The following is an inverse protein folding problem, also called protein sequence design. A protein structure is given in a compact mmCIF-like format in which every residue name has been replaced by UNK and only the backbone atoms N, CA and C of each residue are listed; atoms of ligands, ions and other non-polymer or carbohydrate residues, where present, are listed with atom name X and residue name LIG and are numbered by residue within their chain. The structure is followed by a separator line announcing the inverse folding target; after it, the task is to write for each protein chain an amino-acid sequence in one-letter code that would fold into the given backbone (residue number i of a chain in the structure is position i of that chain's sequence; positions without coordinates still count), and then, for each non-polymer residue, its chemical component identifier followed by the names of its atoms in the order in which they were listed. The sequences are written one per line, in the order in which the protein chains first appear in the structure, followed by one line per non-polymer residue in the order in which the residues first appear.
data_IF_414989935280
#
_entry.id   IF_414989935280
#
_cell.length_a   1.000
_cell.length_b   1.000
_cell.length_c   1.000
_cell.angle_alpha   90.00
_cell.angle_beta   90.00
_cell.angle_gamma   90.00
#
_symmetry.space_group_name_H-M   'P 1'
#
loop_
_entity.id
_entity.type
_entity.pdbx_description
1 polymer ?
#
# COMPACT_ATOMS: atom_id res chain seq x y z
N UNK A 1 0.41 6.76 -21.36
CA UNK A 1 0.01 7.84 -20.34
C UNK A 1 -0.06 6.46 -19.14
N UNK A 2 -1.42 5.93 -19.22
CA UNK A 2 -1.37 4.88 -17.87
C UNK A 2 -0.19 3.99 -17.39
N UNK A 3 0.26 3.95 -18.23
CA UNK A 3 2.40 3.33 -18.27
C UNK A 3 3.07 3.99 -17.18
N UNK A 4 3.05 5.10 -16.92
CA UNK A 4 3.43 6.37 -16.53
C UNK A 4 3.12 6.33 -14.89
N UNK A 5 1.96 6.55 -15.08
CA UNK A 5 1.09 6.83 -13.84
C UNK A 5 1.13 5.50 -12.55
N UNK A 6 0.83 4.09 -13.38
CA UNK A 6 0.80 2.88 -12.94
C UNK A 6 2.33 3.17 -12.11
N UNK A 7 3.38 3.46 -12.84
CA UNK A 7 5.04 3.01 -12.47
C UNK A 7 5.22 4.15 -11.41
N UNK A 8 4.60 5.29 -11.57
CA UNK A 8 4.95 6.28 -10.50
C UNK A 8 4.03 5.67 -8.88
N UNK A 9 3.30 5.01 -9.05
CA UNK A 9 2.30 3.92 -8.15
C UNK A 9 3.03 3.26 -7.39
N UNK A 10 3.78 2.54 -8.30
CA UNK A 10 4.75 0.83 -8.13
C UNK A 10 5.91 1.41 -7.26
N UNK A 11 6.71 2.86 -8.14
CA UNK A 11 7.49 3.14 -7.22
C UNK A 11 7.39 3.86 -5.67
N UNK A 12 6.41 4.87 -5.23
CA UNK A 12 5.61 5.29 -4.45
C UNK A 12 5.91 4.40 -2.68
N UNK A 13 4.99 2.77 -3.55
CA UNK A 13 4.45 1.84 -2.39
C UNK A 13 6.07 0.81 -2.59
N UNK A 14 6.75 1.26 -3.73
CA UNK A 14 8.55 0.38 -3.21
C UNK A 14 9.01 1.38 -1.86
N UNK A 15 9.15 2.61 -2.35
CA UNK A 15 9.83 3.15 -1.51
C UNK A 15 9.22 3.29 -0.42
N UNK A 16 8.12 3.84 0.11
CA UNK A 16 7.43 3.37 1.75
C UNK A 16 7.53 2.05 2.35
N UNK A 17 7.56 1.18 1.46
CA UNK A 17 7.65 0.00 1.94
C UNK A 17 8.98 -0.54 2.30
N UNK A 18 10.26 0.32 1.49
CA UNK A 18 11.18 0.30 1.96
C UNK A 18 11.84 0.57 3.10
N UNK A 19 11.51 2.08 3.14
CA UNK A 19 11.64 3.03 3.95
C UNK A 19 10.97 2.26 5.72
N UNK A 20 10.04 1.61 5.76
CA UNK A 20 9.28 1.18 6.83
C UNK A 20 10.06 -0.16 7.12
N UNK A 21 11.00 -0.88 6.42
CA UNK A 21 12.21 -1.69 6.77
C UNK A 21 12.75 -1.22 7.12
N UNK A 22 13.57 -0.43 6.47
CA UNK A 22 14.52 0.50 7.17
C UNK A 22 14.80 1.01 8.32
N UNK A 23 13.24 1.02 9.03
CA UNK A 23 13.11 2.05 9.92
C UNK A 23 13.28 0.39 11.54
N UNK A 24 12.94 -0.53 10.70
CA UNK A 24 12.58 -1.94 11.77
C UNK A 24 13.93 -2.73 11.44
N UNK A 25 14.79 -2.49 10.67
CA UNK A 25 16.02 -3.65 10.79
C UNK A 25 17.18 -2.62 11.36
N UNK A 26 17.81 -3.35 12.09
CA UNK A 26 19.39 -2.54 12.26
C UNK A 26 20.42 -3.56 11.82
N UNK A 27 21.58 -2.63 12.10
CA UNK A 27 23.10 -3.30 11.26
C UNK A 27 23.72 -4.57 12.17
N UNK A 28 22.54 -5.13 12.91
CA UNK A 28 22.79 -6.76 13.57
C UNK A 28 21.75 -7.12 12.84
N UNK A 29 20.96 -7.25 12.00
CA UNK A 29 20.24 -8.06 11.47
C UNK A 29 20.81 -9.03 10.97
N UNK A 30 20.47 -10.44 10.91
CA UNK A 30 20.82 -11.39 10.05
C UNK A 30 20.27 -11.52 8.69
N UNK A 31 20.40 -12.09 8.10
CA UNK A 31 19.80 -12.33 6.07
C UNK A 31 18.16 -13.39 6.48
N UNK A 32 18.66 -14.17 7.81
CA UNK A 32 16.94 -14.61 8.22
C UNK A 32 16.15 -13.47 8.64
N UNK A 33 16.40 -12.25 9.48
CA UNK A 33 15.56 -11.72 10.16
C UNK A 33 15.08 -10.69 9.10
N UNK A 34 16.19 -10.37 8.04
CA UNK A 34 15.29 -9.51 6.71
C UNK A 34 14.44 -10.08 6.61
N UNK A 35 14.66 -11.45 5.44
CA UNK A 35 13.90 -12.04 5.24
C UNK A 35 12.50 -12.89 6.02
N UNK A 36 12.52 -12.89 7.19
CA UNK A 36 11.17 -12.56 7.83
C UNK A 36 10.41 -11.29 8.15
N UNK A 37 10.90 -10.31 7.76
CA UNK A 37 10.59 -8.99 8.22
C UNK A 37 10.16 -8.32 7.08
N UNK A 38 11.10 -9.17 5.93
CA UNK A 38 10.00 -8.80 4.44
C UNK A 38 8.49 -9.89 4.46
N UNK A 39 8.30 -11.10 4.92
CA UNK A 39 7.68 -11.97 4.41
C UNK A 39 5.90 -11.34 5.30
N UNK A 40 6.62 -10.50 6.60
CA UNK A 40 5.02 -9.95 7.60
C UNK A 40 4.80 -9.07 5.92
N UNK A 41 5.37 -8.16 5.62
CA UNK A 41 4.73 -7.16 4.87
C UNK A 41 3.55 -7.53 3.91
N UNK A 42 3.81 -9.02 3.31
CA UNK A 42 2.73 -9.50 2.77
C UNK A 42 1.53 -9.45 3.63
N UNK A 43 1.50 -9.92 4.99
CA UNK A 43 0.76 -10.03 6.09
C UNK A 43 -0.83 -8.84 5.69
N UNK A 44 0.08 -7.47 5.44
CA UNK A 44 -0.48 -6.52 5.63
C UNK A 44 -1.03 -5.42 4.50
N UNK A 45 -1.16 -7.07 3.16
CA UNK A 45 -1.87 -6.79 2.00
C UNK A 45 -3.25 -7.63 1.76
N UNK A 46 -4.23 -7.14 1.38
CA UNK A 46 -5.43 -7.72 1.56
C UNK A 46 -5.66 -9.46 1.10
N UNK A 47 -6.20 -10.53 1.04
CA UNK A 47 -6.23 -11.97 0.80
C UNK A 47 -5.72 -11.94 -0.30
N UNK A 48 -6.33 -11.37 -1.32
CA UNK A 48 -6.76 -11.61 -2.98
C UNK A 48 -5.05 -11.02 -3.21
N UNK A 49 -4.29 -10.59 -2.82
CA UNK A 49 -3.02 -9.85 -2.89
C UNK A 49 -1.26 -10.74 -2.52
N UNK A 50 -2.33 -11.29 -1.11
CA UNK A 50 -0.76 -11.98 -0.59
C UNK A 50 -0.05 -12.95 -1.34
N UNK A 51 -0.80 -13.80 -2.42
CA UNK A 51 0.07 -15.47 -3.10
C UNK A 51 1.03 -13.99 -4.33
N UNK A 52 0.60 -12.64 -4.57
CA UNK A 52 1.45 -11.86 -5.72
C UNK A 52 2.42 -11.38 -5.09
N UNK A 53 2.20 -10.95 -3.77
CA UNK A 53 3.26 -10.20 -2.89
C UNK A 53 4.61 -11.02 -2.21
N UNK A 54 3.73 -12.71 -1.89
CA UNK A 54 4.83 -13.50 -1.75
C UNK A 54 5.92 -13.85 -2.38
N UNK A 55 5.19 -13.88 -3.93
CA UNK A 55 5.92 -14.29 -5.50
C UNK A 55 6.59 -13.02 -5.46
N UNK A 56 6.27 -11.65 -5.48
CA UNK A 56 6.95 -10.66 -5.87
C UNK A 56 8.19 -10.45 -4.60
N UNK A 57 8.11 -10.66 -2.95
CA UNK A 57 9.52 -10.74 -2.18
C UNK A 57 10.18 -11.84 -2.67
N UNK A 58 9.86 -13.33 -2.86
CA UNK A 58 10.88 -14.29 -2.99
C UNK A 58 11.21 -13.79 -3.80
N UNK A 59 10.99 -13.56 -5.13
CA UNK A 59 11.66 -13.72 -6.06
C UNK A 59 12.96 -12.05 -5.96
N UNK A 60 12.53 -11.64 -5.13
CA UNK A 60 13.81 -10.50 -5.18
C UNK A 60 14.26 -10.48 -4.17
N UNK A 61 13.82 -11.48 -2.95
CA UNK A 61 14.10 -11.01 -1.50
C UNK A 61 15.99 -11.43 -1.47
N UNK A 62 16.89 -11.93 -1.85
CA UNK A 62 18.33 -11.62 -2.15
C UNK A 62 18.66 -10.14 -2.98
N UNK A 63 18.39 -9.68 -4.41
CA UNK A 63 18.41 -8.48 -3.85
C UNK A 63 18.35 -7.44 -3.03
N UNK A 64 17.07 -7.37 -2.87
CA UNK A 64 16.44 -6.65 -1.39
C UNK A 64 17.13 -6.91 -0.25
N UNK A 65 18.01 -8.15 0.11
CA UNK A 65 18.54 -8.01 1.29
C UNK A 65 20.17 -7.63 0.88
N UNK A 66 20.85 -7.43 -0.18
CA UNK A 66 21.71 -7.16 -1.23
C UNK A 66 21.79 -5.69 -0.59
N UNK A 67 20.95 -5.02 -1.20
CA UNK A 67 20.64 -3.41 -1.01
C UNK A 67 20.74 -2.71 0.70
N UNK A 68 20.02 -3.78 1.46
CA UNK A 68 20.24 -3.18 2.61
C UNK A 68 21.78 -3.60 3.17
N UNK A 69 22.18 -4.82 3.27
CA UNK A 69 23.38 -4.89 3.13
C UNK A 69 24.32 -3.43 2.91
N UNK A 70 24.22 -3.25 1.94
CA UNK A 70 25.42 -1.73 0.83
C UNK A 70 24.32 -0.75 1.65
N UNK A 71 23.27 -0.84 2.32
CA UNK A 71 23.12 0.73 2.85
C UNK A 71 22.40 1.51 1.76
N UNK A 72 22.23 1.18 0.62
CA UNK A 72 21.00 1.62 -0.33
C UNK A 72 19.91 2.41 0.16
N UNK A 73 19.38 3.67 -0.72
CA UNK A 73 18.69 4.22 -0.51
C UNK A 73 17.42 3.83 -0.83
N UNK A 74 16.22 3.45 -0.88
CA UNK A 74 14.97 3.42 -1.23
C UNK A 74 14.48 3.33 -2.39
N UNK A 75 15.17 4.69 -2.83
CA UNK A 75 14.79 4.92 -4.47
C UNK A 75 15.70 4.39 -5.56
N UNK A 76 17.46 3.85 -4.74
CA UNK A 76 17.90 2.52 -5.57
C UNK A 76 17.47 1.32 -5.66
N UNK A 77 16.98 0.68 -4.37
CA UNK A 77 16.51 -0.57 -4.55
C UNK A 77 15.17 -0.87 -5.37
N UNK A 78 14.70 0.20 -5.06
CA UNK A 78 12.89 0.25 -6.18
C UNK A 78 13.19 0.49 -7.49
N UNK A 79 14.59 1.35 -7.66
CA UNK A 79 14.82 1.49 -9.24
C UNK A 79 15.54 0.19 -9.64
N UNK A 80 16.44 -0.52 -9.35
CA UNK A 80 16.88 -1.95 -9.43
C UNK A 80 16.11 -2.96 -9.28
N UNK A 81 15.26 -2.86 -8.34
CA UNK A 81 13.37 -4.07 -8.29
C UNK A 81 13.15 -3.52 -9.86
N UNK A 82 13.37 -2.47 -10.55
CA UNK A 82 12.46 -1.72 -11.96
C UNK A 82 11.18 -1.32 -11.11
N UNK A 83 11.07 -1.00 -10.29
CA UNK A 83 9.72 -0.10 -9.97
C UNK A 83 9.61 1.07 -9.80
N UNK A 84 10.95 1.52 -9.95
CA UNK A 84 10.83 3.42 -9.97
C UNK A 84 11.60 3.26 -11.99
N UNK A 85 11.24 4.75 -11.95
CA UNK A 85 11.89 4.78 -13.29
C UNK A 85 13.43 5.47 -13.59
N UNK A 86 14.38 4.75 -13.61
CA UNK A 86 15.41 5.90 -14.04
C UNK A 86 15.19 7.01 -14.01
N UNK A 87 15.92 7.78 -13.45
CA UNK A 87 15.99 9.41 -14.26
C UNK A 87 17.03 9.01 -15.23
N UNK A 88 16.86 8.73 -16.54
CA UNK A 88 17.33 9.16 -17.73
C UNK A 88 16.51 9.87 -18.53
N UNK A 89 17.29 11.31 -18.14
CA UNK A 89 16.17 12.76 -18.88
C UNK A 89 15.85 12.57 -19.93
N UNK A 90 14.76 12.43 -20.85
CA UNK A 90 14.38 13.46 -21.85
C UNK A 90 13.47 14.71 -20.97
N UNK A 91 13.71 15.42 -20.55
CA UNK A 91 12.91 16.80 -20.74
C UNK A 91 12.31 16.80 -22.11
N UNK A 92 11.12 16.77 -22.14
CA UNK A 92 9.71 17.09 -23.56
C UNK A 92 8.70 18.09 -22.59
N UNK A 93 8.72 19.43 -22.45
CA UNK A 93 7.86 19.70 -22.35
C UNK A 93 7.00 19.59 -21.16
N UNK A 94 6.60 19.86 -19.88
CA UNK A 94 5.90 20.37 -19.02
C UNK A 94 4.89 21.23 -20.12
N UNK A 95 3.80 20.84 -20.54
CA UNK A 95 2.67 21.09 -20.76
C UNK A 95 1.91 21.12 -19.43
N UNK A 96 1.64 22.35 -19.18
CA UNK A 96 0.70 22.09 -17.74
C UNK A 96 -1.02 21.65 -18.36
N UNK A 97 -1.41 20.82 -18.85
CA UNK A 97 -2.51 20.95 -18.88
C UNK A 97 -3.38 20.43 -17.90
N UNK A 98 -3.91 21.42 -17.68
CA UNK A 98 -4.96 22.07 -16.62
C UNK A 98 -5.55 20.28 -15.96
N UNK A 99 -5.24 20.19 -15.49
CA UNK A 99 -5.40 18.92 -14.31
C UNK A 99 -6.94 19.28 -13.66
N UNK A 100 -8.18 18.75 -14.68
CA UNK A 100 -9.52 18.96 -14.23
C UNK A 100 -9.93 17.53 -13.41
N UNK A 101 -9.55 17.28 -12.54
CA UNK A 101 -10.66 16.39 -11.71
C UNK A 101 -10.48 15.15 -11.86
N UNK A 102 -9.70 14.63 -11.51
CA UNK A 102 -9.24 13.20 -11.65
C UNK A 102 -8.61 13.09 -10.50
N UNK A 103 -9.38 13.10 -9.38
CA UNK A 103 -8.62 13.25 -7.89
C UNK A 103 -7.93 11.93 -7.37
N UNK A 104 -6.66 12.80 -7.22
CA UNK A 104 -5.52 11.90 -6.46
C UNK A 104 -6.03 11.74 -5.21
N UNK A 105 -6.97 12.11 -4.93
CA UNK A 105 -7.43 11.45 -3.07
C UNK A 105 -8.34 10.06 -3.68
N UNK A 106 -8.60 10.41 -4.58
CA UNK A 106 -9.33 8.35 -4.98
C UNK A 106 -8.39 7.60 -5.16
N UNK A 107 -7.41 8.05 -6.05
CA UNK A 107 -6.40 6.50 -6.04
C UNK A 107 -5.60 6.15 -4.58
N UNK A 108 -5.10 7.22 -3.90
CA UNK A 108 -4.69 6.99 -2.72
C UNK A 108 -5.37 6.82 -1.43
N UNK A 109 -6.81 7.00 -1.21
CA UNK A 109 -7.82 6.91 -0.66
C UNK A 109 -8.35 5.39 -1.24
N UNK A 110 -7.64 4.71 -2.31
CA UNK A 110 -8.32 3.34 -2.85
C UNK A 110 -7.44 2.01 -1.91
N UNK A 111 -6.07 2.87 -2.33
CA UNK A 111 -4.88 1.94 -1.46
C UNK A 111 -4.78 2.31 0.25
N UNK A 112 -5.51 3.31 0.86
CA UNK A 112 -5.67 3.25 2.01
C UNK A 112 -6.96 2.23 2.47
N UNK A 113 -7.69 2.71 1.35
CA UNK A 113 -8.99 1.19 1.60
C UNK A 113 -8.49 0.04 1.86
N UNK A 114 -8.12 -0.57 0.49
CA UNK A 114 -7.47 -2.17 0.53
C UNK A 114 -6.81 -2.46 1.18
N UNK A 115 -5.84 -1.51 2.13
CA UNK A 115 -5.04 -1.90 3.38
C UNK A 115 -5.71 -2.03 4.42
N UNK A 116 -6.93 -0.99 5.00
CA UNK A 116 -7.77 -1.22 5.80
C UNK A 116 -8.42 -2.15 6.13
N UNK A 117 -9.25 -2.57 4.24
CA UNK A 117 -10.36 -4.36 4.59
C UNK A 117 -8.98 -4.96 4.56
N UNK A 118 -7.94 -5.11 4.51
CA UNK A 118 -7.58 -6.44 5.08
C UNK A 118 -7.12 -6.43 6.47
N UNK A 119 -6.86 -5.89 6.65
CA UNK A 119 -6.70 -5.57 8.33
C UNK A 119 -8.10 -6.10 8.97
N UNK A 120 -9.42 -5.58 8.47
CA UNK A 120 -10.89 -5.77 9.07
C UNK A 120 -11.07 -6.82 8.84
N UNK A 121 -10.31 -7.54 7.47
CA UNK A 121 -10.56 -9.26 7.33
C UNK A 121 -10.45 -9.80 8.55
N UNK A 122 -9.09 -9.52 9.00
CA UNK A 122 -8.69 -10.31 10.34
C UNK A 122 -9.31 -10.19 11.35
N UNK A 123 -10.11 -8.77 11.85
CA UNK A 123 -10.67 -8.56 12.73
C UNK A 123 -12.09 -9.14 12.97
N UNK A 124 -12.70 -9.60 11.89
CA UNK A 124 -13.78 -9.87 11.91
C UNK A 124 -14.06 -11.85 11.45
N UNK A 125 -12.67 -12.06 11.29
CA UNK A 125 -12.51 -13.25 11.65
C UNK A 125 -12.44 -14.17 13.06
N UNK A 126 -12.43 -13.02 14.18
CA UNK A 126 -11.97 -13.16 15.30
C UNK A 126 -13.20 -12.32 16.06
N UNK A 127 -14.34 -11.77 15.65
CA UNK A 127 -14.93 -11.34 16.24
C UNK A 127 -15.16 -9.65 16.75
N UNK A 128 -14.55 -9.28 16.61
CA UNK A 128 -14.01 -8.27 17.03
C UNK A 128 -14.83 -6.86 17.16
N UNK A 129 -15.25 -6.59 18.35
CA UNK A 129 -16.60 -5.04 17.71
C UNK A 129 -15.60 -4.12 16.87
N UNK A 130 -16.75 -3.37 17.05
CA UNK A 130 -16.53 -1.79 15.83
C UNK A 130 -15.64 -0.98 16.64
N UNK A 131 -15.78 -0.15 17.65
CA UNK A 131 -14.63 0.16 18.70
C UNK A 131 -13.47 -0.65 19.24
N UNK A 132 -13.56 -2.03 18.89
CA UNK A 132 -12.18 -2.19 19.09
C UNK A 132 -11.47 -2.09 17.86
N UNK A 133 -11.80 -2.34 16.68
CA UNK A 133 -11.16 -2.42 15.85
C UNK A 133 -10.68 -1.42 15.43
N UNK A 134 -11.56 0.13 15.64
CA UNK A 134 -11.56 1.53 15.64
C UNK A 134 -10.22 1.86 16.36
N UNK A 135 -10.40 1.59 17.74
CA UNK A 135 -9.20 1.43 18.38
C UNK A 135 -7.64 1.18 18.35
N UNK A 136 -7.69 0.05 17.78
CA UNK A 136 -6.23 -0.54 16.92
C UNK A 136 -5.96 0.27 15.89
N UNK A 137 -6.45 0.73 14.82
CA UNK A 137 -6.09 1.28 13.66
C UNK A 137 -5.51 2.77 14.45
N UNK A 138 -6.67 3.52 15.00
CA UNK A 138 -6.20 4.73 15.68
C UNK A 138 -4.59 4.52 16.29
N UNK A 139 -4.70 3.66 17.16
CA UNK A 139 -3.20 3.15 17.48
C UNK A 139 -1.96 2.88 16.31
N UNK A 140 -2.43 2.08 15.75
CA UNK A 140 -1.14 1.86 14.24
C UNK A 140 -0.94 3.22 13.42
N UNK A 141 -2.23 4.05 13.30
CA UNK A 141 -1.62 5.68 13.40
C UNK A 141 -0.77 6.64 13.70
N UNK A 142 -0.62 5.81 15.08
CA UNK A 142 0.49 6.63 15.89
C UNK A 142 2.02 6.33 15.44
N UNK A 143 1.96 5.26 14.43
CA UNK A 143 3.33 4.73 13.75
C UNK A 143 3.69 5.57 12.79
N UNK A 144 2.56 6.19 12.02
CA UNK A 144 2.99 6.97 10.83
C UNK A 144 3.76 8.64 11.24
N UNK A 145 4.56 9.34 10.57
CA UNK A 145 5.23 10.25 10.83
C UNK A 145 4.73 11.69 9.78
N UNK A 146 4.62 12.57 10.32
CA UNK A 146 4.30 14.11 9.70
C UNK A 146 2.96 14.09 9.62
N UNK A 147 2.39 14.44 8.50
CA UNK A 147 0.95 14.94 8.07
C UNK A 147 0.18 13.36 7.73
N UNK A 148 0.79 12.52 7.76
CA UNK A 148 -0.09 11.23 7.61
C UNK A 148 -0.32 10.88 8.78
N UNK A 149 -0.12 11.05 10.19
CA UNK A 149 -0.69 10.55 10.75
C UNK A 149 -2.38 11.14 10.65
N UNK A 150 -2.29 12.42 10.55
CA UNK A 150 -3.59 12.81 10.50
C UNK A 150 -4.41 12.46 9.74
N UNK A 151 -3.91 12.43 8.10
CA UNK A 151 -4.64 11.67 7.03
C UNK A 151 -5.52 10.45 8.04
N UNK A 152 -4.52 9.37 8.10
CA UNK A 152 -4.89 8.14 8.93
C UNK A 152 -6.15 7.97 9.78
N UNK A 153 -5.69 8.65 10.88
CA UNK A 153 -7.11 8.95 11.50
C UNK A 153 -8.42 9.56 10.73
N UNK A 154 -8.00 10.57 10.05
CA UNK A 154 -9.36 10.60 9.31
C UNK A 154 -9.99 9.95 8.35
N UNK A 155 -9.05 8.79 7.69
CA UNK A 155 -9.56 7.53 7.25
C UNK A 155 -10.33 6.32 8.02
N UNK A 156 -9.92 6.43 8.98
CA UNK A 156 -10.17 5.23 10.17
C UNK A 156 -11.56 6.29 10.42
N UNK A 157 -11.56 7.23 11.23
CA UNK A 157 -13.06 7.38 11.92
C UNK A 157 -13.79 7.81 10.35
N UNK A 158 -13.29 7.98 9.11
CA UNK A 158 -14.85 8.35 7.87
C UNK A 158 -14.76 6.94 7.32
N UNK A 159 -14.20 6.23 6.93
CA UNK A 159 -14.57 4.92 6.09
C UNK A 159 -14.25 3.34 7.34
N UNK A 160 -13.94 3.35 8.25
CA UNK A 160 -13.84 1.71 8.99
C UNK A 160 -15.22 1.83 9.18
N UNK A 161 -15.90 2.92 9.74
CA UNK A 161 -17.18 2.00 10.21
C UNK A 161 -18.22 1.51 8.88
N UNK A 162 -18.06 2.20 7.98
CA UNK A 162 -18.88 1.32 6.72
C UNK A 162 -18.44 -0.03 6.45
N UNK A 163 -16.93 0.12 6.76
CA UNK A 163 -15.78 -1.26 6.02
C UNK A 163 -16.38 -2.31 6.84
N UNK A 164 -16.53 -2.26 8.19
CA UNK A 164 -16.83 -3.09 9.42
C UNK A 164 -18.26 -3.43 8.97
N UNK A 165 -18.87 -2.75 8.84
CA UNK A 165 -20.84 -3.23 8.52
C UNK A 165 -20.97 -3.44 7.13
N UNK A 166 -19.57 -3.57 6.03
CA UNK A 166 -19.80 -4.23 4.57
C UNK A 166 -19.20 -5.62 5.11
N UNK A 167 -18.41 -5.94 5.54
CA UNK A 167 -17.23 -7.00 6.36
C UNK A 167 -18.86 -7.93 6.90
N UNK A 168 -19.03 -7.46 8.32
CA UNK A 168 -19.77 -8.02 9.24
C UNK A 168 -21.13 -8.66 8.77
N UNK A 169 -21.65 -8.25 6.83
CA UNK A 169 -22.84 -9.26 6.09
C UNK A 169 -22.21 -10.09 5.52
N UNK A 170 -21.31 -10.63 5.60
CA UNK A 170 -20.46 -11.65 5.19
C UNK A 170 -20.34 -11.27 3.17
N UNK A 171 -20.12 -9.81 2.75
CA UNK A 171 -20.12 -9.20 1.75
C UNK A 171 -18.37 -9.75 1.33
N UNK A 172 -17.90 -9.47 0.20
CA UNK A 172 -16.62 -10.01 -0.09
C UNK A 172 -15.79 -8.75 0.09
N UNK A 173 -14.83 -8.97 0.57
CA UNK A 173 -13.56 -8.19 0.74
C UNK A 173 -13.30 -6.91 -0.42
N UNK A 174 -12.94 -7.81 -1.86
CA UNK A 174 -12.75 -7.47 -2.93
C UNK A 174 -13.20 -6.14 -3.39
N UNK A 175 -14.42 -6.07 -2.88
CA UNK A 175 -15.58 -4.92 -3.82
C UNK A 175 -15.93 -3.89 -2.50
N UNK A 176 -15.31 -4.22 -1.24
CA UNK A 176 -15.86 -3.41 -0.19
C UNK A 176 -15.65 -1.34 -0.38
N UNK A 177 -14.13 -1.88 -0.92
CA UNK A 177 -13.73 0.02 -1.45
C UNK A 177 -14.29 0.37 -2.67
N UNK A 178 -14.92 0.12 -3.50
CA UNK A 178 -15.76 0.39 -4.71
C UNK A 178 -17.02 0.81 -4.08
N UNK A 179 -17.47 0.15 -3.26
CA UNK A 179 -18.98 0.13 -2.89
C UNK A 179 -19.27 0.83 -1.99
N UNK A 180 -18.14 1.70 -1.16
CA UNK A 180 -18.07 2.86 -0.42
C UNK A 180 -17.34 4.10 -1.20
N UNK A 181 -17.17 4.01 -2.31
CA UNK A 181 -16.45 5.13 -3.04
C UNK A 181 -15.02 5.35 -2.90
N UNK A 182 -14.64 4.75 -2.04
CA UNK A 182 -12.46 4.78 -2.17
C UNK A 182 -11.86 4.20 -3.83
N UNK A 183 -12.54 3.30 -4.27
CA UNK A 183 -11.87 2.93 -5.41
C UNK A 183 -13.09 3.43 -6.60
N UNK A 184 -12.63 3.87 -8.00
CA UNK A 184 -13.28 4.09 -8.94
C UNK A 184 -13.59 2.48 -9.17
N UNK A 185 -14.84 2.33 -9.89
CA UNK A 185 -15.08 0.66 -10.73
C UNK A 185 -14.75 1.32 -12.54
N UNK A 186 -13.48 0.55 -12.41
CA UNK A 186 -13.29 0.77 -14.24
C UNK A 186 -14.08 0.62 -14.66
N UNK A 187 -14.89 1.50 -15.67
CA UNK A 187 -15.59 1.96 -16.85
C UNK A 187 -14.72 2.32 -17.73
N UNK A 188 -14.17 1.51 -18.61
CA UNK A 188 -13.70 1.93 -20.02
C UNK A 188 -12.27 0.83 -20.16
N UNK A 189 -12.33 -0.41 -20.97
CA UNK A 189 -13.45 0.06 -22.43
C UNK A 189 -13.04 -1.71 -22.68
N UNK A 190 -14.68 -2.18 -22.98
CA UNK A 190 -14.94 -3.39 -23.77
C UNK A 190 -16.54 -3.17 -24.39
N UNK A 191 -16.37 -2.74 -25.12
CA UNK A 191 -17.77 -2.89 -26.67
C UNK A 191 -17.39 -2.20 -27.32
N UNK A 192 -17.59 -3.81 -28.32
CA UNK A 192 -17.81 -4.16 -29.26
C UNK A 192 -15.94 -3.76 -29.88
#
# INVERSE_FOLDING_TARGET
MFAKASKQMECEICEMATTYLEEKLTSSNTEADISIELMKLCDYVPSNYQTICNSLISGNINSIIKSFENKETPTILCGELGLCLESSESSESLQIAKFEEFSSASTVGCLFCDYFVGQLEKFVEVNATQSEIEYFLDKDCDKYGGGYASECVVYVDQYVPQLVDYLAHNQKPDRACYEIGACQSSSSSSSL
#
